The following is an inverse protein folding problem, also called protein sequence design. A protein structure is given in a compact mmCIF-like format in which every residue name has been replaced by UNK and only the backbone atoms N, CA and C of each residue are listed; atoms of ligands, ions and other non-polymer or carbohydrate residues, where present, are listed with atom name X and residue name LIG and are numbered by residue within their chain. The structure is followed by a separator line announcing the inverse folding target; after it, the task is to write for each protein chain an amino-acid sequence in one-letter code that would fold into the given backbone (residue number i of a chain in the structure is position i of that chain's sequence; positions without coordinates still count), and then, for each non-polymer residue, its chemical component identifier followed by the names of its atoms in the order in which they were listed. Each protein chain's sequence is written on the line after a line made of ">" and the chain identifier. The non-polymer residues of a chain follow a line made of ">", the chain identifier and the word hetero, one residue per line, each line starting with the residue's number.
data_IF_523567988725
#
_entry.id   IF_523567988725
#
_cell.length_a   1.000
_cell.length_b   1.000
_cell.length_c   1.000
_cell.angle_alpha   90.00
_cell.angle_beta   90.00
_cell.angle_gamma   90.00
#
_symmetry.space_group_name_H-M   'P 1'
#
loop_
_entity.id
_entity.type
_entity.pdbx_description
1 polymer ?
#
# COMPACT_ATOMS: atom_id res chain seq x y z
N UNK A 1 15.22 -3.68 2.13
CA UNK A 1 13.96 -3.86 2.86
C UNK A 1 13.75 -4.91 3.70
N UNK A 2 13.94 -6.05 3.18
CA UNK A 2 14.01 -7.63 3.99
C UNK A 2 14.80 -7.59 5.37
N UNK A 3 16.24 -7.12 4.50
CA UNK A 3 17.26 -7.47 6.16
C UNK A 3 16.76 -6.67 7.22
N UNK A 4 16.36 -5.29 7.50
CA UNK A 4 15.50 -4.65 7.85
C UNK A 4 15.05 -5.57 8.63
N UNK A 5 13.40 -6.00 8.23
CA UNK A 5 12.59 -7.00 8.75
C UNK A 5 13.19 -7.79 9.42
N UNK A 6 14.32 -8.51 8.97
CA UNK A 6 14.91 -9.94 9.19
C UNK A 6 15.42 -9.81 10.77
N UNK A 7 15.97 -8.14 11.03
CA UNK A 7 16.33 -7.98 12.19
C UNK A 7 15.85 -7.71 12.89
N UNK A 8 14.88 -7.77 13.35
CA UNK A 8 13.75 -7.42 14.40
C UNK A 8 13.40 -8.36 15.33
N UNK A 9 12.74 -8.25 16.38
CA UNK A 9 12.55 -9.63 17.43
C UNK A 9 11.32 -9.39 16.73
N UNK A 10 11.35 -11.34 17.48
CA UNK A 10 9.74 -11.86 17.28
C UNK A 10 8.58 -10.67 18.09
N UNK A 11 8.60 -10.21 19.07
CA UNK A 11 7.79 -9.40 19.74
C UNK A 11 7.18 -8.40 18.60
N UNK A 12 8.78 -7.52 18.07
CA UNK A 12 7.96 -6.12 17.30
C UNK A 12 7.74 -6.77 15.89
N UNK A 13 8.12 -7.81 15.37
CA UNK A 13 7.37 -8.41 14.38
C UNK A 13 5.45 -8.85 14.53
N UNK A 14 5.35 -9.53 15.68
CA UNK A 14 3.96 -9.75 16.31
C UNK A 14 3.12 -8.43 16.31
N UNK A 15 3.35 -7.57 16.97
CA UNK A 15 3.33 -5.96 17.25
C UNK A 15 2.65 -5.30 15.56
N UNK A 16 3.81 -5.58 14.93
CA UNK A 16 3.56 -4.91 13.40
C UNK A 16 2.42 -5.83 12.87
N UNK A 17 2.18 -7.22 13.11
CA UNK A 17 1.75 -7.92 12.55
C UNK A 17 0.03 -7.58 13.11
N UNK A 18 0.05 -7.20 14.47
CA UNK A 18 -1.18 -7.06 14.95
C UNK A 18 -1.99 -6.07 14.26
N UNK A 19 -1.51 -4.61 14.22
CA UNK A 19 -1.08 -3.44 13.75
C UNK A 19 -1.84 -2.95 11.94
N UNK A 20 -1.02 -4.02 11.22
CA UNK A 20 -1.09 -4.09 9.97
C UNK A 20 -1.36 -4.97 9.33
N UNK A 21 -1.13 -6.58 9.66
CA UNK A 21 -1.94 -7.50 8.98
C UNK A 21 -0.67 -8.40 8.18
N UNK A 22 -0.93 -8.72 7.10
CA UNK A 22 -0.12 -9.26 6.23
C UNK A 22 0.84 -7.85 5.45
N UNK A 23 1.04 -6.80 5.82
CA UNK A 23 1.85 -5.76 5.28
C UNK A 23 3.32 -6.20 5.17
N UNK A 24 4.06 -7.06 6.20
CA UNK A 24 5.01 -7.06 6.07
C UNK A 24 5.87 -8.32 4.55
N UNK A 25 4.64 -8.71 4.44
CA UNK A 25 4.91 -9.89 3.52
C UNK A 25 5.34 -8.91 2.04
N UNK A 26 4.64 -7.42 1.94
CA UNK A 26 5.10 -6.72 1.04
C UNK A 26 6.63 -6.21 0.94
N UNK A 27 7.73 -7.01 1.72
CA UNK A 27 8.83 -6.45 2.29
C UNK A 27 9.54 -7.37 1.52
N UNK A 28 8.79 -8.65 1.37
CA UNK A 28 9.37 -9.93 0.62
C UNK A 28 9.66 -9.91 -0.88
N UNK A 29 8.54 -9.10 -1.40
CA UNK A 29 8.28 -8.77 -3.10
C UNK A 29 9.51 -8.64 -3.12
N UNK A 30 10.33 -8.91 -4.46
CA UNK A 30 11.31 -8.87 -4.99
C UNK A 30 10.84 -7.17 -5.52
N UNK A 31 11.20 -6.02 -5.55
CA UNK A 31 10.78 -5.07 -6.03
C UNK A 31 11.90 -4.49 -7.10
N UNK A 32 11.63 -4.24 -8.30
CA UNK A 32 12.81 -3.42 -9.06
C UNK A 32 13.52 -2.28 -8.73
N UNK A 33 14.45 -2.35 -8.26
CA UNK A 33 15.65 -1.18 -8.01
C UNK A 33 14.98 -0.03 -8.83
N UNK A 34 14.81 0.04 -10.09
CA UNK A 34 14.65 1.16 -10.78
C UNK A 34 12.80 1.74 -10.88
N UNK A 35 12.28 0.67 -10.89
CA UNK A 35 11.17 0.92 -10.16
C UNK A 35 10.25 1.59 -8.78
N UNK A 36 11.41 0.95 -8.06
CA UNK A 36 11.42 1.59 -6.77
C UNK A 36 12.01 3.09 -6.56
N UNK A 37 12.89 3.31 -7.50
CA UNK A 37 13.69 4.96 -7.55
C UNK A 37 12.41 5.18 -8.53
N UNK A 38 11.92 4.99 -9.23
CA UNK A 38 11.30 5.60 -9.92
C UNK A 38 9.92 6.62 -8.96
N UNK A 39 9.09 5.74 -8.49
CA UNK A 39 8.29 5.76 -7.74
C UNK A 39 8.30 6.79 -6.36
N UNK A 40 9.86 6.60 -5.66
CA UNK A 40 10.69 7.71 -4.88
C UNK A 40 10.89 8.97 -5.66
N UNK A 41 11.02 9.14 -6.71
CA UNK A 41 11.24 10.15 -7.11
C UNK A 41 10.17 11.23 -7.11
N UNK A 42 9.30 10.22 -7.74
CA UNK A 42 7.58 10.72 -8.26
C UNK A 42 7.13 10.76 -6.49
N UNK A 43 7.15 10.30 -5.50
CA UNK A 43 6.76 10.70 -4.30
C UNK A 43 6.35 12.36 -3.81
N UNK A 44 5.14 13.06 -4.12
CA UNK A 44 4.72 13.87 -2.80
C UNK A 44 4.70 14.02 -1.83
N UNK A 45 5.60 14.41 -1.16
CA UNK A 45 5.47 14.50 -0.09
C UNK A 45 3.84 15.04 0.96
N UNK A 46 3.85 16.58 -0.04
CA UNK A 46 2.79 16.99 0.46
C UNK A 46 1.21 16.29 0.64
N UNK A 47 1.28 15.74 -0.62
CA UNK A 47 -0.12 15.13 -0.91
C UNK A 47 0.07 13.38 -0.42
N UNK A 48 1.01 12.65 0.08
CA UNK A 48 1.21 11.81 -0.13
C UNK A 48 0.74 10.58 -1.19
N UNK A 49 0.94 10.73 -2.14
CA UNK A 49 1.06 9.89 -3.54
C UNK A 49 1.85 10.47 -4.38
N UNK A 50 2.44 9.46 -5.35
CA UNK A 50 3.00 9.32 -6.18
C UNK A 50 2.43 10.09 -7.67
N UNK A 51 3.21 11.03 -8.39
CA UNK A 51 2.63 11.46 -9.35
C UNK A 51 3.61 11.12 -11.21
N UNK A 52 3.26 10.05 -11.63
CA UNK A 52 4.08 9.66 -12.66
C UNK A 52 3.42 10.18 -14.24
N UNK A 53 4.23 11.20 -13.92
CA UNK A 53 3.80 11.99 -15.20
C UNK A 53 2.70 12.39 -16.29
N UNK A 54 2.43 13.45 -15.71
CA UNK A 54 0.86 13.98 -16.10
C UNK A 54 0.07 12.85 -17.01
N UNK A 55 0.11 11.90 -16.73
CA UNK A 55 -0.68 10.89 -16.79
C UNK A 55 -1.62 10.73 -15.72
N UNK A 56 -3.12 11.27 -15.90
CA UNK A 56 -4.01 11.23 -14.91
C UNK A 56 -3.77 9.93 -14.12
N UNK A 57 -2.99 9.74 -12.80
CA UNK A 57 -3.35 7.96 -11.90
C UNK A 57 -4.90 7.94 -11.46
N UNK A 58 -5.66 9.09 -11.29
CA UNK A 58 -7.20 8.98 -10.94
C UNK A 58 -7.58 8.23 -12.18
N UNK A 59 -8.18 7.23 -11.55
CA UNK A 59 -8.71 6.07 -12.51
C UNK A 59 -10.21 6.21 -12.80
N UNK A 60 -10.07 6.40 -14.47
CA UNK A 60 -11.51 7.09 -15.03
C UNK A 60 -12.35 6.28 -14.13
N UNK A 61 -13.82 6.27 -14.25
CA UNK A 61 -15.38 5.89 -13.84
C UNK A 61 -15.21 4.82 -14.43
N UNK A 62 -14.62 4.63 -15.63
CA UNK A 62 -14.76 2.96 -16.17
C UNK A 62 -13.41 2.17 -15.81
N UNK A 63 -12.62 2.58 -15.63
CA UNK A 63 -11.54 1.97 -15.16
C UNK A 63 -11.90 1.59 -13.54
N UNK A 64 -12.27 2.27 -12.66
CA UNK A 64 -12.64 2.04 -11.28
C UNK A 64 -13.46 1.06 -11.34
N UNK A 65 -14.72 0.84 -12.12
CA UNK A 65 -16.09 0.12 -12.13
C UNK A 65 -15.75 -1.19 -13.00
N UNK A 66 -14.14 -1.19 -13.89
CA UNK A 66 -13.79 -2.75 -14.01
C UNK A 66 -12.80 -3.22 -13.04
N UNK A 67 -11.95 -2.44 -12.36
CA UNK A 67 -11.28 -3.08 -11.20
C UNK A 67 -12.14 -3.64 -10.38
N UNK A 68 -13.51 -2.87 -9.76
CA UNK A 68 -14.53 -3.41 -8.31
C UNK A 68 -14.85 -4.68 -9.38
N UNK A 69 -15.09 -4.60 -10.50
CA UNK A 69 -15.92 -6.41 -11.43
C UNK A 69 -14.48 -7.02 -11.52
N UNK A 70 -13.31 -7.05 -11.16
CA UNK A 70 -12.11 -7.93 -11.31
C UNK A 70 -12.25 -9.23 -10.34
N UNK A 71 -12.51 -10.03 -10.84
CA UNK A 71 -12.68 -11.39 -9.75
C UNK A 71 -11.81 -11.81 -8.98
N UNK A 72 -10.33 -10.78 -9.19
CA UNK A 72 -9.07 -11.48 -8.34
C UNK A 72 -8.98 -10.15 -7.44
N UNK A 73 -10.19 -9.37 -7.21
CA UNK A 73 -9.76 -8.56 -5.86
C UNK A 73 -11.12 -8.88 -5.09
N UNK A 74 -10.60 -9.60 -4.05
CA UNK A 74 -11.51 -9.70 -2.98
C UNK A 74 -11.71 -7.86 -2.38
N UNK A 75 -12.60 -7.72 -2.49
CA UNK A 75 -13.13 -6.21 -2.43
C UNK A 75 -13.34 -6.22 -0.72
N UNK A 76 -13.49 -7.05 0.28
CA UNK A 76 -13.49 -7.29 1.81
C UNK A 76 -11.96 -7.23 2.01
N UNK A 77 -10.82 -7.55 1.19
CA UNK A 77 -9.72 -7.50 1.61
C UNK A 77 -8.83 -6.16 1.08
N UNK A 78 -9.41 -5.59 0.22
CA UNK A 78 -8.34 -4.20 -0.61
C UNK A 78 -8.56 -3.36 0.42
N UNK A 79 -10.40 -3.28 1.08
CA UNK A 79 -10.25 -1.45 1.27
C UNK A 79 -10.91 -1.92 3.03
N UNK A 80 -10.82 -3.03 3.40
CA UNK A 80 -10.98 -3.13 4.97
C UNK A 80 -10.58 -2.89 6.10
N UNK A 81 -9.89 -1.54 6.02
CA UNK A 81 -8.97 -1.05 7.44
C UNK A 81 -11.14 -0.61 8.02
N UNK A 82 -10.73 -1.11 9.00
CA UNK A 82 -11.96 -0.52 9.93
C UNK A 82 -11.93 0.43 10.16
N UNK A 83 -12.41 1.58 9.91
CA UNK A 83 -12.35 3.09 9.99
C UNK A 83 -12.72 3.43 11.51
N UNK A 84 -11.50 3.36 12.34
CA UNK A 84 -11.56 3.84 13.63
C UNK A 84 -12.09 5.49 13.66
N UNK A 85 -13.41 5.39 13.11
CA UNK A 85 -13.91 6.74 12.78
C UNK A 85 -13.37 7.61 14.63
N UNK A 86 -12.63 8.18 14.68
CA UNK A 86 -12.32 9.34 15.46
C UNK A 86 -13.40 10.04 15.10
N UNK A 87 -14.70 10.09 16.56
CA UNK A 87 -15.71 10.77 16.49
C UNK A 87 -15.05 12.23 16.51
N UNK A 88 -14.85 13.33 16.19
CA UNK A 88 -14.44 14.71 16.74
C UNK A 88 -15.63 15.17 16.90
N UNK A 89 -14.99 15.60 17.99
CA UNK A 89 -16.40 16.00 19.18
C UNK A 89 -16.66 17.79 18.70
#
# INVERSE_FOLDING_TARGET
>A
MKEIWDQWDDEIKQLFYYHYGDLPYLLYIKMDEHLFRAVAQYWNLVYSYSTFKKVDLVPTVEEYTTLLRCSKIHVDKAYSKVVNVLTFL
#
